data_IF_117697488692
#
_entry.id   IF_117697488692
#
_cell.length_a   1.000
_cell.length_b   1.000
_cell.length_c   1.000
_cell.angle_alpha   90.00
_cell.angle_beta   90.00
_cell.angle_gamma   90.00
#
_symmetry.space_group_name_H-M   'P 1'
#
loop_
_entity.id
_entity.type
_entity.pdbx_description
1 polymer ?
#
# COMPACT_ATOMS: atom_id res chain seq x y z
N UNK A 1 -29.53 -34.33 16.51
CA UNK A 1 -28.25 -33.82 16.08
C UNK A 1 -26.98 -34.45 16.74
N UNK A 2 -25.76 -34.41 15.86
CA UNK A 2 -24.18 -34.45 16.62
C UNK A 2 -23.83 -33.04 16.64
N UNK A 3 -23.28 -32.67 17.49
CA UNK A 3 -22.45 -31.44 17.42
C UNK A 3 -21.40 -31.64 17.45
N UNK A 4 -20.39 -30.63 17.20
CA UNK A 4 -18.80 -30.74 16.32
C UNK A 4 -18.27 -30.97 17.93
N UNK A 5 -18.84 -30.56 18.98
CA UNK A 5 -18.20 -30.94 20.53
C UNK A 5 -18.82 -32.39 20.73
N UNK A 6 -19.71 -32.49 20.48
CA UNK A 6 -20.26 -34.53 21.03
C UNK A 6 -18.80 -35.07 20.12
N UNK A 7 -18.89 -34.94 19.33
CA UNK A 7 -17.97 -35.72 18.38
C UNK A 7 -16.43 -35.65 18.70
N UNK A 8 -15.51 -34.54 18.86
CA UNK A 8 -14.77 -33.98 19.64
C UNK A 8 -14.49 -34.90 20.95
N UNK A 9 -15.49 -34.99 21.67
CA UNK A 9 -14.79 -35.39 23.02
C UNK A 9 -15.26 -37.12 22.61
N UNK A 10 -15.24 -37.26 22.10
CA UNK A 10 -15.31 -38.72 21.65
C UNK A 10 -14.30 -39.03 20.79
N UNK A 11 -13.56 -40.04 21.40
CA UNK A 11 -12.30 -40.28 21.32
C UNK A 11 -12.16 -41.08 19.62
N UNK A 12 -13.16 -42.04 19.50
CA UNK A 12 -13.33 -42.76 18.44
C UNK A 12 -13.90 -41.88 16.78
N UNK A 13 -13.90 -40.65 17.46
CA UNK A 13 -15.03 -39.93 16.20
C UNK A 13 -13.67 -38.73 16.28
N UNK A 14 -12.97 -38.27 16.99
CA UNK A 14 -12.48 -37.36 16.32
C UNK A 14 -11.16 -36.88 15.72
N UNK A 15 -11.17 -38.08 15.26
CA UNK A 15 -10.34 -38.04 14.08
C UNK A 15 -9.73 -37.26 13.56
N UNK A 16 -8.68 -35.87 13.14
CA UNK A 16 -8.46 -35.02 12.58
C UNK A 16 -8.66 -33.65 13.22
N UNK A 17 -9.59 -34.05 14.15
CA UNK A 17 -10.91 -32.60 14.50
C UNK A 17 -9.54 -31.88 15.42
N UNK A 18 -9.58 -30.62 15.37
CA UNK A 18 -8.73 -30.11 16.28
C UNK A 18 -9.61 -28.77 17.28
N UNK A 19 -9.23 -28.27 18.11
CA UNK A 19 -9.76 -27.13 18.67
C UNK A 19 -9.26 -25.91 18.44
N UNK A 20 -9.50 -24.58 18.27
CA UNK A 20 -8.92 -23.61 18.27
C UNK A 20 -9.56 -23.03 19.21
N UNK A 21 -9.18 -22.08 20.10
CA UNK A 21 -9.67 -20.95 21.33
C UNK A 21 -9.85 -19.94 20.83
N UNK A 22 -10.77 -19.52 21.20
CA UNK A 22 -11.01 -17.92 21.76
C UNK A 22 -11.50 -18.10 23.11
N UNK A 23 -11.34 -16.44 23.59
CA UNK A 23 -11.40 -16.11 24.64
C UNK A 23 -12.09 -14.84 24.49
N UNK A 24 -13.37 -14.69 25.75
CA UNK A 24 -14.36 -13.60 26.09
C UNK A 24 -13.34 -12.75 26.99
N UNK A 25 -12.98 -11.62 26.68
CA UNK A 25 -11.55 -10.60 27.34
C UNK A 25 -12.83 -9.46 27.39
N UNK A 26 -12.87 -8.80 28.67
CA UNK A 26 -13.27 -7.38 29.25
C UNK A 26 -12.84 -6.34 28.31
N UNK A 27 -13.96 -5.56 27.89
CA UNK A 27 -13.38 -4.64 27.01
C UNK A 27 -12.46 -3.81 27.64
N UNK A 28 -12.90 -3.06 28.59
CA UNK A 28 -11.85 -2.38 29.90
C UNK A 28 -10.23 -3.19 29.32
N UNK A 29 -10.32 -4.14 29.01
CA UNK A 29 -8.66 -4.43 29.12
C UNK A 29 -8.00 -4.42 27.54
N UNK A 30 -9.26 -3.94 26.50
CA UNK A 30 -8.86 -4.18 24.92
C UNK A 30 -8.10 -2.72 24.89
N UNK A 31 -7.29 -2.78 24.01
CA UNK A 31 -6.72 -0.91 23.62
C UNK A 31 -6.46 -1.39 22.00
N UNK A 32 -6.67 -0.39 21.37
CA UNK A 32 -5.81 0.25 20.47
C UNK A 32 -4.61 0.97 20.75
N UNK A 33 -3.12 0.53 20.09
CA UNK A 33 -2.45 1.30 19.80
C UNK A 33 -2.43 2.68 18.98
N UNK A 34 -2.07 4.05 19.11
CA UNK A 34 -2.16 4.66 18.42
C UNK A 34 -1.59 4.58 16.99
N UNK A 35 -1.62 4.54 15.86
CA UNK A 35 -0.39 4.76 14.81
C UNK A 35 0.18 3.53 14.52
N UNK A 36 -0.21 2.21 15.26
CA UNK A 36 0.25 0.98 14.75
C UNK A 36 -0.51 0.37 13.86
N UNK A 37 -1.73 0.50 13.80
CA UNK A 37 -2.46 -0.49 13.06
C UNK A 37 -2.24 0.42 11.68
N UNK A 38 -2.15 -0.45 10.22
CA UNK A 38 -1.63 0.43 8.86
C UNK A 38 -2.87 1.37 8.63
N UNK A 39 -3.94 0.48 8.80
CA UNK A 39 -5.27 1.51 8.47
C UNK A 39 -5.90 2.39 9.29
N UNK A 40 -6.21 3.92 9.09
CA UNK A 40 -7.13 4.84 10.03
C UNK A 40 -8.47 4.20 10.28
N UNK A 41 -8.97 4.85 11.27
CA UNK A 41 -10.50 4.30 11.22
C UNK A 41 -11.55 5.02 10.29
N UNK A 42 -11.98 4.20 9.34
CA UNK A 42 -13.34 4.69 9.10
C UNK A 42 -14.74 4.43 9.53
N UNK A 43 -15.53 5.92 9.72
CA UNK A 43 -16.63 6.41 10.62
C UNK A 43 -17.41 5.46 9.73
N UNK A 44 -17.82 5.31 8.67
CA UNK A 44 -19.16 4.61 8.29
C UNK A 44 -18.74 3.02 8.99
N UNK A 45 -17.72 2.75 8.52
CA UNK A 45 -17.74 1.47 9.25
C UNK A 45 -17.81 1.46 10.56
N UNK A 46 -17.09 2.21 11.25
CA UNK A 46 -17.56 1.97 12.80
C UNK A 46 -18.48 2.13 13.31
N UNK A 47 -19.67 2.87 12.70
CA UNK A 47 -21.05 3.11 12.62
C UNK A 47 -21.23 1.24 12.60
N UNK A 48 -21.37 1.14 10.95
CA UNK A 48 -22.16 0.19 10.67
C UNK A 48 -21.51 -1.29 11.88
N UNK A 49 -20.84 -1.46 12.21
CA UNK A 49 -20.53 -2.26 13.23
C UNK A 49 -20.83 -1.91 14.50
N UNK A 50 -21.26 -0.47 15.12
CA UNK A 50 -22.05 -0.41 15.97
C UNK A 50 -23.45 -0.91 16.48
N UNK A 51 -23.89 -0.72 14.93
CA UNK A 51 -25.50 -1.12 14.94
C UNK A 51 -25.36 -2.73 15.17
N UNK A 52 -24.15 -3.52 14.40
CA UNK A 52 -24.05 -4.74 14.36
C UNK A 52 -24.20 -5.49 16.06
N UNK A 53 -22.99 -4.74 16.81
CA UNK A 53 -23.52 -4.92 17.92
C UNK A 53 -24.54 -4.77 18.68
N UNK A 54 -25.30 -3.71 18.03
CA UNK A 54 -26.63 -3.06 18.80
C UNK A 54 -27.89 -4.26 18.97
N UNK A 55 -27.55 -4.84 17.50
CA UNK A 55 -28.75 -5.95 17.19
C UNK A 55 -28.15 -7.58 17.49
N UNK A 56 -26.79 -7.35 18.47
CA UNK A 56 -26.68 -8.84 18.71
C UNK A 56 -26.30 -9.27 17.38
N UNK A 57 -25.84 -9.01 16.56
CA UNK A 57 -25.45 -9.83 15.72
C UNK A 57 -24.07 -10.57 15.49
N UNK A 58 -23.85 -11.44 15.40
CA UNK A 58 -22.32 -12.29 15.33
C UNK A 58 -21.40 -11.77 14.42
N UNK A 59 -20.62 -11.21 15.26
CA UNK A 59 -18.94 -10.81 14.37
C UNK A 59 -17.72 -11.77 14.85
N UNK A 60 -17.09 -11.82 14.06
CA UNK A 60 -15.70 -12.40 13.84
C UNK A 60 -15.00 -11.98 15.40
N UNK A 61 -14.01 -13.15 15.97
CA UNK A 61 -13.60 -12.72 17.07
C UNK A 61 -12.47 -11.60 16.67
N UNK A 62 -11.91 -10.59 17.32
CA UNK A 62 -10.47 -9.80 17.39
C UNK A 62 -9.65 -10.88 17.19
N UNK A 63 -8.21 -10.08 16.87
CA UNK A 63 -6.95 -10.94 16.59
C UNK A 63 -6.33 -10.05 17.65
N UNK A 64 -6.11 -10.19 18.57
CA UNK A 64 -5.12 -9.49 19.74
C UNK A 64 -3.82 -10.43 19.95
N UNK A 65 -3.41 -9.25 20.91
CA UNK A 65 -1.73 -9.35 21.58
C UNK A 65 -1.68 -9.10 22.69
N UNK A 66 -1.63 -10.07 24.12
CA UNK A 66 -1.00 -9.56 25.42
C UNK A 66 0.41 -8.86 25.31
N UNK A 67 -0.03 -7.89 26.10
CA UNK A 67 1.36 -7.02 26.37
C UNK A 67 1.39 -6.57 27.96
N UNK A 68 2.12 -5.62 28.23
CA UNK A 68 2.21 -5.03 29.16
C UNK A 68 1.26 -3.93 29.77
N UNK A 69 0.87 -3.50 28.75
CA UNK A 69 -0.53 -2.04 29.10
C UNK A 69 -1.78 -3.36 28.77
N UNK A 70 -2.18 -4.20 28.28
CA UNK A 70 -3.20 -5.22 28.38
C UNK A 70 -3.21 -5.99 27.11
N UNK A 71 -4.49 -5.72 26.40
CA UNK A 71 -4.78 -6.48 25.27
C UNK A 71 -5.06 -5.88 24.27
N UNK A 72 -3.66 -5.99 23.27
CA UNK A 72 -3.88 -4.94 22.06
C UNK A 72 -4.42 -5.74 21.02
N UNK A 73 -5.12 -4.84 19.99
CA UNK A 73 -5.84 -5.27 18.78
C UNK A 73 -4.89 -5.58 17.66
N UNK A 74 -4.65 -6.47 17.10
CA UNK A 74 -4.11 -6.57 15.62
C UNK A 74 -4.98 -6.58 14.33
N UNK A 75 -5.81 -6.84 14.20
CA UNK A 75 -7.10 -7.10 13.39
C UNK A 75 -8.71 -7.09 14.29
N UNK A 76 -9.43 -5.97 13.65
CA UNK A 76 -10.84 -5.92 14.24
C UNK A 76 -11.00 -4.13 14.36
N UNK A 77 -9.87 -3.64 14.41
CA UNK A 77 -10.38 -1.88 14.70
C UNK A 77 -11.60 -1.67 14.60
N UNK A 78 -12.66 -1.62 13.72
CA UNK A 78 -13.15 -0.90 13.53
C UNK A 78 -14.59 -2.31 14.29
N UNK A 79 -14.74 -3.11 14.48
CA UNK A 79 -15.20 -3.98 15.60
C UNK A 79 -15.04 -3.83 16.90
N UNK A 80 -14.29 -2.77 17.18
CA UNK A 80 -13.86 -2.86 18.58
C UNK A 80 -14.36 -1.05 18.77
N UNK A 81 -13.93 -0.89 17.75
CA UNK A 81 -14.33 0.64 17.80
C UNK A 81 -15.93 1.01 17.60
N UNK A 82 -16.62 0.13 16.95
CA UNK A 82 -18.19 -0.17 16.85
C UNK A 82 -18.49 -0.65 18.33
N UNK A 83 -17.89 -1.40 18.95
CA UNK A 83 -18.45 -1.80 20.69
C UNK A 83 -18.20 -0.99 21.16
N UNK A 84 -17.52 -0.13 21.27
CA UNK A 84 -16.99 1.13 22.62
C UNK A 84 -18.37 2.21 22.00
N UNK A 85 -18.55 2.17 20.54
CA UNK A 85 -19.77 3.34 19.80
C UNK A 85 -21.22 2.22 20.95
N UNK A 86 -21.40 1.31 20.59
CA UNK A 86 -22.69 0.95 20.89
C UNK A 86 -22.93 0.99 22.37
N UNK A 87 -21.51 0.91 23.17
CA UNK A 87 -21.66 0.64 24.62
C UNK A 87 -21.86 2.21 25.55
N UNK A 88 -21.51 2.78 24.44
CA UNK A 88 -21.76 4.76 24.56
C UNK A 88 -23.39 5.24 24.57
N UNK A 89 -23.85 4.25 23.64
CA UNK A 89 -25.12 3.96 23.49
C UNK A 89 -26.08 2.94 24.56
N UNK A 90 -25.45 2.64 25.13
CA UNK A 90 -26.56 1.94 26.33
C UNK A 90 -26.06 0.48 25.99
N UNK A 91 -25.65 -0.47 25.25
CA UNK A 91 -25.55 -1.48 24.73
C UNK A 91 -24.83 -2.71 26.02
N UNK A 92 -25.35 -3.75 26.24
CA UNK A 92 -24.78 -4.36 27.98
C UNK A 92 -23.54 -5.07 26.77
N UNK A 93 -22.53 -4.73 26.65
CA UNK A 93 -21.20 -5.08 25.57
C UNK A 93 -20.51 -5.25 26.86
N UNK A 94 -20.26 -6.34 27.46
CA UNK A 94 -19.25 -6.55 28.95
C UNK A 94 -17.68 -7.14 28.48
N UNK A 95 -18.10 -8.17 27.45
CA UNK A 95 -16.67 -8.81 26.91
C UNK A 95 -16.79 -9.06 25.44
N UNK A 96 -15.54 -9.19 24.60
CA UNK A 96 -15.20 -9.27 23.01
C UNK A 96 -14.68 -10.62 22.95
N UNK A 97 -15.12 -11.37 21.94
CA UNK A 97 -14.21 -12.63 21.65
C UNK A 97 -13.32 -12.00 20.81
N UNK A 98 -12.28 -13.10 21.69
CA UNK A 98 -10.63 -12.45 20.64
C UNK A 98 -9.89 -13.78 20.52
N UNK A 99 -8.77 -13.67 19.74
CA UNK A 99 -8.15 -14.77 19.54
C UNK A 99 -6.90 -14.08 19.80
N UNK A 100 -6.17 -15.02 20.59
CA UNK A 100 -4.00 -14.84 20.07
C UNK A 100 -3.48 -14.77 19.00
N UNK A 101 -2.63 -14.01 18.59
CA UNK A 101 -1.76 -13.91 17.49
C UNK A 101 -0.65 -14.73 18.07
N UNK A 102 0.31 -15.54 16.63
CA UNK A 102 1.46 -15.80 16.83
C UNK A 102 2.48 -15.47 15.63
N UNK A 103 3.42 -14.66 16.22
CA UNK A 103 4.35 -14.33 15.66
C UNK A 103 5.42 -12.96 15.69
N UNK A 104 6.12 -12.69 14.87
CA UNK A 104 7.21 -11.57 15.33
C UNK A 104 6.52 -10.35 14.60
N UNK A 105 7.04 -9.15 15.02
CA UNK A 105 6.54 -7.75 14.34
C UNK A 105 6.88 -7.77 13.04
N UNK A 106 7.31 -8.45 12.54
CA UNK A 106 7.06 -8.23 10.80
C UNK A 106 5.92 -9.30 10.74
N UNK A 107 5.97 -10.83 11.33
CA UNK A 107 4.51 -11.38 10.81
C UNK A 107 3.43 -10.66 11.28
N UNK A 108 3.03 -9.73 12.22
CA UNK A 108 1.88 -8.65 12.58
C UNK A 108 1.74 -8.28 11.58
N UNK A 109 2.64 -7.26 10.90
CA UNK A 109 2.34 -6.76 10.00
C UNK A 109 1.77 -7.27 9.07
N UNK A 110 2.22 -8.05 8.10
CA UNK A 110 2.42 -8.87 6.88
C UNK A 110 0.84 -9.42 7.47
N UNK A 111 0.42 -9.65 8.61
CA UNK A 111 -1.24 -9.91 9.29
C UNK A 111 -1.91 -9.20 8.65
N UNK A 112 -1.40 -7.72 9.34
CA UNK A 112 -2.40 -6.92 9.06
C UNK A 112 -3.14 -6.74 7.73
N UNK A 113 -1.71 -6.89 6.59
CA UNK A 113 -1.89 -6.58 6.00
C UNK A 113 -2.86 -7.81 4.76
N UNK A 114 -2.72 -8.83 5.15
CA UNK A 114 -3.38 -10.13 4.58
C UNK A 114 -5.16 -10.35 5.22
N UNK A 115 -5.15 -10.10 6.42
CA UNK A 115 -6.51 -10.27 6.97
C UNK A 115 -8.02 -8.78 6.55
N UNK A 116 -6.77 -8.03 6.01
CA UNK A 116 -7.69 -6.67 5.50
C UNK A 116 -9.06 -7.16 4.09
N UNK A 117 -9.76 -8.27 4.48
CA UNK A 117 -10.12 -8.82 3.70
C UNK A 117 -11.96 -8.42 3.02
N UNK A 118 -12.10 -7.48 4.14
CA UNK A 118 -13.50 -7.07 4.33
C UNK A 118 -13.08 -5.30 3.38
N UNK A 119 -12.32 -4.44 3.93
CA UNK A 119 -12.24 -3.55 3.31
C UNK A 119 -10.82 -3.32 2.65
N UNK A 120 -10.30 -3.38 1.28
CA UNK A 120 -9.35 -3.60 1.37
C UNK A 120 -8.24 -2.10 1.78
N UNK A 121 -7.31 -2.39 1.89
CA UNK A 121 -6.06 -1.85 1.79
C UNK A 121 -6.12 -0.26 0.98
N UNK A 122 -5.90 0.45 1.09
CA UNK A 122 -5.83 1.53 0.30
C UNK A 122 -4.14 1.95 -0.68
N UNK A 123 -3.56 2.18 -1.83
CA UNK A 123 -2.39 1.90 -2.47
C UNK A 123 -1.36 2.65 -1.12
N UNK A 124 -1.71 3.38 -0.61
CA UNK A 124 -0.49 4.25 0.89
C UNK A 124 -0.77 3.76 1.85
N UNK A 125 -1.77 2.84 2.41
CA UNK A 125 -1.64 1.57 3.43
C UNK A 125 -0.94 0.89 3.34
N UNK A 126 -0.80 0.10 1.70
CA UNK A 126 -0.24 -0.50 1.71
C UNK A 126 1.60 -0.37 1.59
N UNK A 127 1.72 0.70 0.73
CA UNK A 127 2.90 1.18 0.76
C UNK A 127 3.62 1.32 2.03
N UNK A 128 2.74 1.53 3.00
CA UNK A 128 3.52 2.12 4.20
C UNK A 128 3.81 0.56 4.86
N UNK A 129 2.25 -0.36 4.81
CA UNK A 129 2.98 -1.41 5.50
C UNK A 129 4.32 -2.17 4.68
N UNK A 130 4.56 -2.38 3.50
CA UNK A 130 5.69 -2.84 2.57
C UNK A 130 6.91 -2.59 3.09
N UNK A 131 7.15 -0.87 3.36
CA UNK A 131 7.83 -0.18 3.69
C UNK A 131 8.55 -0.45 5.12
N UNK A 132 7.45 -0.57 6.08
CA UNK A 132 7.69 -1.03 7.27
C UNK A 132 8.67 -2.92 7.21
N UNK A 133 7.89 -3.42 6.65
CA UNK A 133 8.27 -4.77 6.52
C UNK A 133 9.56 -4.69 5.58
N UNK A 134 9.99 -3.90 4.96
CA UNK A 134 11.51 -3.47 4.31
C UNK A 134 12.27 -3.18 5.42
N UNK A 135 12.01 -2.29 6.65
CA UNK A 135 12.46 -2.08 7.62
C UNK A 135 13.13 -3.21 8.40
N UNK A 136 12.51 -4.17 8.12
CA UNK A 136 12.53 -5.20 9.12
C UNK A 136 13.52 -6.42 8.05
N UNK A 137 14.19 -5.96 7.22
CA UNK A 137 14.90 -6.46 6.10
C UNK A 137 14.86 -7.72 5.23
N UNK A 138 13.13 -7.72 4.97
CA UNK A 138 12.36 -8.71 4.61
C UNK A 138 12.92 -8.10 2.77
N UNK A 139 13.19 -9.00 2.12
CA UNK A 139 13.07 -8.91 0.49
C UNK A 139 12.03 -9.22 -0.05
N UNK A 140 11.64 -8.17 -1.19
CA UNK A 140 9.84 -8.13 -1.89
C UNK A 140 9.55 -9.65 -2.20
N UNK A 141 10.16 -10.14 -2.81
CA UNK A 141 10.11 -12.31 -2.81
C UNK A 141 9.50 -12.51 -1.47
N UNK A 142 9.79 -12.14 -0.22
CA UNK A 142 9.12 -12.80 1.18
C UNK A 142 8.18 -11.90 1.06
N UNK A 143 8.43 -10.52 0.99
CA UNK A 143 6.97 -9.87 1.16
C UNK A 143 6.22 -10.15 0.82
N UNK A 144 6.29 -10.31 -0.88
CA UNK A 144 5.01 -11.11 -1.69
C UNK A 144 4.62 -12.34 -1.05
N UNK A 145 5.36 -13.28 -1.29
CA UNK A 145 5.15 -14.69 -0.67
C UNK A 145 3.90 -14.63 0.91
N UNK A 146 4.14 -13.79 1.55
CA UNK A 146 3.97 -13.70 3.32
C UNK A 146 2.53 -13.39 3.04
N UNK A 147 2.41 -12.23 2.21
CA UNK A 147 1.07 -11.22 2.18
C UNK A 147 0.65 -11.85 0.87
N UNK A 148 0.52 -13.07 0.15
CA UNK A 148 0.08 -13.54 -0.87
C UNK A 148 -0.05 -12.79 -1.93
N UNK A 149 0.62 -11.50 -2.77
CA UNK A 149 0.62 -10.94 -3.54
C UNK A 149 1.41 -11.27 -4.26
N UNK A 150 1.95 -10.48 -5.57
CA UNK A 150 3.11 -10.71 -6.81
C UNK A 150 4.49 -9.46 -6.10
N UNK A 151 5.17 -10.10 -6.39
CA UNK A 151 6.73 -9.11 -6.63
C UNK A 151 6.22 -8.21 -7.06
N UNK A 152 5.84 -7.90 -8.69
CA UNK A 152 5.34 -6.73 -9.20
C UNK A 152 4.57 -6.17 -8.39
N UNK A 153 3.34 -6.20 -7.53
CA UNK A 153 2.51 -5.64 -6.52
C UNK A 153 3.59 -5.07 -5.80
N UNK A 154 4.36 -5.48 -4.47
CA UNK A 154 5.02 -5.28 -4.05
C UNK A 154 5.81 -3.57 -3.66
N UNK A 155 6.60 -3.88 -5.48
CA UNK A 155 7.90 -3.07 -6.23
C UNK A 155 6.87 -2.15 -6.42
N UNK A 156 5.44 -1.98 -7.02
CA UNK A 156 4.85 -1.10 -7.48
C UNK A 156 4.45 0.00 -6.23
N UNK A 157 3.53 -0.58 -5.50
CA UNK A 157 3.65 0.31 -3.86
C UNK A 157 4.82 0.64 -3.40
N UNK A 158 5.90 0.24 -3.47
CA UNK A 158 6.75 0.45 -2.54
C UNK A 158 7.35 2.04 -3.31
N UNK A 159 7.35 1.94 -4.97
CA UNK A 159 7.78 2.97 -5.53
C UNK A 159 6.15 4.29 -5.25
N UNK A 160 5.54 4.19 -4.71
CA UNK A 160 4.77 5.29 -3.91
C UNK A 160 5.51 6.15 -3.26
N UNK A 161 6.41 5.78 -2.78
CA UNK A 161 7.31 6.34 -1.96
C UNK A 161 7.91 7.68 -2.58
N UNK A 162 8.33 7.38 -3.87
CA UNK A 162 9.20 8.22 -4.31
C UNK A 162 7.94 9.44 -5.55
N UNK A 163 7.05 8.86 -5.24
CA UNK A 163 6.30 10.06 -5.79
C UNK A 163 5.48 11.44 -5.46
N UNK A 164 6.08 12.50 -6.24
CA UNK A 164 5.84 13.63 -5.58
C UNK A 164 4.28 14.12 -4.81
N UNK A 165 4.04 14.94 -3.90
CA UNK A 165 3.12 15.13 -2.89
C UNK A 165 1.61 15.17 -3.68
N UNK A 166 1.98 16.16 -4.35
CA UNK A 166 0.81 16.64 -5.61
C UNK A 166 0.46 15.57 -6.38
N UNK A 167 1.12 14.53 -6.94
CA UNK A 167 0.49 13.19 -7.49
C UNK A 167 -0.07 12.46 -6.63
N UNK A 168 0.49 12.56 -5.47
CA UNK A 168 0.09 11.38 -4.02
C UNK A 168 -1.46 12.17 -4.26
N UNK A 169 -1.58 13.33 -4.16
CA UNK A 169 -3.12 14.32 -4.07
C UNK A 169 -3.85 13.91 -5.20
N UNK A 170 -3.56 13.58 -6.25
CA UNK A 170 -4.13 13.38 -7.85
C UNK A 170 -4.82 11.88 -7.23
N UNK A 171 -4.04 10.58 -6.66
CA UNK A 171 -4.16 9.48 -6.59
C UNK A 171 -5.28 9.58 -5.89
N UNK A 172 -5.46 10.04 -4.30
CA UNK A 172 -6.05 10.33 -3.24
C UNK A 172 -7.50 10.99 -3.87
N UNK A 173 -7.50 11.96 -4.93
CA UNK A 173 -8.84 12.69 -5.20
C UNK A 173 -8.86 11.30 -6.62
N UNK A 174 -8.60 10.54 -6.82
CA UNK A 174 -9.04 9.18 -7.59
C UNK A 174 -9.09 9.80 -9.03
N UNK A 175 -8.37 11.15 -9.56
CA UNK A 175 -8.11 11.46 -10.53
C UNK A 175 -6.67 10.54 -11.75
N UNK A 176 -5.84 9.98 -11.11
CA UNK A 176 -5.06 8.68 -11.99
C UNK A 176 -5.30 7.83 -10.65
N UNK A 177 -4.86 6.77 -11.88
CA UNK A 177 -4.34 5.20 -11.06
C UNK A 177 -3.44 5.54 -10.21
N UNK A 178 -3.08 4.76 -9.35
CA UNK A 178 -1.70 4.67 -8.57
C UNK A 178 -0.03 4.29 -9.53
N UNK A 179 -0.82 3.03 -10.35
CA UNK A 179 0.03 2.67 -10.97
C UNK A 179 0.02 3.24 -12.38
N UNK A 180 -0.35 4.10 -12.91
CA UNK A 180 -0.31 4.84 -14.10
C UNK A 180 0.36 6.81 -13.25
N UNK A 181 0.32 6.88 -12.16
CA UNK A 181 1.03 7.81 -11.71
C UNK A 181 2.71 7.41 -10.95
N UNK A 182 2.44 6.21 -10.97
CA UNK A 182 4.17 5.69 -10.67
C UNK A 182 5.14 5.93 -11.88
N UNK A 183 4.10 4.60 -13.23
CA UNK A 183 4.58 4.49 -14.10
C UNK A 183 4.97 6.41 -15.15
N UNK A 184 4.38 7.20 -14.82
CA UNK A 184 4.64 8.86 -15.09
C UNK A 184 5.90 9.04 -14.25
N UNK A 185 5.89 8.80 -12.86
CA UNK A 185 7.17 9.77 -12.13
C UNK A 185 8.38 9.22 -12.65
N UNK A 186 8.43 7.75 -12.79
CA UNK A 186 9.58 7.38 -13.70
C UNK A 186 10.26 7.38 -14.75
N UNK A 187 9.17 7.78 -15.72
CA UNK A 187 9.62 7.80 -17.22
C UNK A 187 9.55 9.88 -17.28
N UNK A 188 8.99 10.76 -16.32
CA UNK A 188 9.45 11.80 -16.82
C UNK A 188 9.78 12.69 -15.35
N UNK A 189 10.34 11.80 -13.86
CA UNK A 189 11.11 12.57 -13.51
C UNK A 189 10.15 13.51 -12.59
N UNK A 190 11.13 14.80 -12.48
CA UNK A 190 10.37 16.15 -11.99
C UNK A 190 9.03 16.70 -12.58
N UNK A 191 8.94 16.17 -14.30
CA UNK A 191 8.16 16.47 -14.98
C UNK A 191 6.65 15.92 -14.71
N UNK A 192 6.60 14.49 -13.69
CA UNK A 192 5.61 14.19 -14.10
C UNK A 192 4.60 14.81 -13.27
N UNK A 193 4.81 15.77 -12.27
CA UNK A 193 3.92 16.61 -11.58
C UNK A 193 2.58 17.10 -12.87
N UNK A 194 3.53 18.12 -13.61
CA UNK A 194 3.26 18.93 -15.04
C UNK A 194 2.24 18.20 -15.81
N UNK A 195 3.15 16.91 -16.22
CA UNK A 195 2.56 15.90 -17.20
C UNK A 195 1.51 15.22 -16.84
N UNK A 196 1.16 15.26 -15.40
CA UNK A 196 -0.48 14.67 -14.86
C UNK A 196 -1.39 15.54 -14.73
N UNK A 197 -0.61 17.18 -14.15
CA UNK A 197 -1.94 17.91 -14.64
C UNK A 197 -2.51 18.32 -16.28
N UNK A 198 -1.80 18.81 -16.89
CA UNK A 198 -2.19 18.38 -18.17
C UNK A 198 -3.13 17.07 -18.88
N UNK A 199 -2.37 16.07 -18.20
CA UNK A 199 -3.43 15.13 -18.46
C UNK A 199 -5.09 15.38 -17.49
N UNK A 200 -4.74 15.43 -16.06
CA UNK A 200 -6.00 15.45 -15.77
C UNK A 200 -7.18 16.52 -16.74
N UNK A 201 -6.71 17.81 -16.74
CA UNK A 201 -7.78 18.83 -17.31
C UNK A 201 -7.77 18.00 -18.66
N UNK A 202 -7.20 17.12 -19.81
CA UNK A 202 -7.49 17.14 -21.16
C UNK A 202 -8.57 16.35 -20.82
N UNK A 203 -8.19 15.08 -19.52
CA UNK A 203 -9.38 14.02 -19.04
C UNK A 203 -10.97 14.75 -18.93
N UNK A 204 -10.72 16.03 -17.88
CA UNK A 204 -12.25 16.68 -18.23
C UNK A 204 -12.49 17.04 -19.29
N UNK A 205 -11.90 17.90 -20.06
CA UNK A 205 -12.14 18.21 -21.43
C UNK A 205 -12.50 17.38 -22.03
N UNK A 206 -12.52 15.98 -21.98
CA UNK A 206 -13.18 14.95 -22.84
C UNK A 206 -14.38 14.17 -21.56
N UNK A 207 -14.74 14.60 -20.92
CA UNK A 207 -15.81 14.59 -19.92
C UNK A 207 -15.67 13.18 -18.66
N UNK A 208 -14.05 13.37 -18.46
CA UNK A 208 -14.25 12.28 -18.12
C UNK A 208 -13.02 12.57 -16.29
N UNK A 209 -13.74 12.07 -15.37
CA UNK A 209 -13.03 12.22 -14.17
C UNK A 209 -11.44 11.47 -14.05
N UNK A 210 -11.39 10.15 -14.45
CA UNK A 210 -9.99 10.01 -14.10
C UNK A 210 -9.36 9.60 -15.81
N UNK A 211 -7.57 10.02 -15.49
CA UNK A 211 -6.69 9.81 -16.70
C UNK A 211 -6.70 8.16 -16.79
N UNK A 212 -6.93 8.32 -18.52
CA UNK A 212 -6.92 6.66 -19.09
C UNK A 212 -5.57 6.72 -19.22
N UNK A 213 -5.06 5.66 -19.92
CA UNK A 213 -3.86 4.81 -20.03
C UNK A 213 -3.51 5.74 -22.06
N UNK A 214 -4.61 5.71 -22.40
CA UNK A 214 -4.43 6.42 -23.40
C UNK A 214 -4.57 7.94 -23.93
N UNK A 215 -4.44 8.55 -22.46
CA UNK A 215 -4.29 10.30 -22.21
C UNK A 215 -2.90 10.31 -22.16
N UNK A 216 -2.34 9.48 -21.40
CA UNK A 216 -0.96 9.39 -20.91
C UNK A 216 -0.18 9.00 -21.78
N UNK A 217 -0.52 7.98 -22.66
CA UNK A 217 0.36 7.38 -23.93
C UNK A 217 0.59 8.23 -24.98
N UNK A 218 -0.65 9.49 -24.95
CA UNK A 218 -0.25 10.52 -26.03
C UNK A 218 0.94 11.69 -25.85
N UNK A 219 1.00 11.41 -24.01
CA UNK A 219 1.84 12.74 -23.55
C UNK A 219 3.30 11.81 -23.12
N UNK A 220 3.72 10.37 -23.91
CA UNK A 220 5.23 9.93 -23.77
C UNK A 220 5.74 10.74 -24.68
N UNK A 221 6.89 11.05 -24.11
CA UNK A 221 8.20 11.82 -24.80
C UNK A 221 8.43 10.54 -26.07
N UNK A 222 8.52 10.86 -27.34
CA UNK A 222 8.54 10.09 -28.31
C UNK A 222 10.61 10.25 -28.05
N UNK A 223 11.14 8.51 -28.90
CA UNK A 223 12.91 8.51 -28.13
C UNK A 223 13.66 9.72 -29.05
N UNK A 224 13.18 10.29 -30.20
CA UNK A 224 13.58 10.75 -30.85
C UNK A 224 13.84 12.34 -29.83
N UNK A 225 12.49 12.40 -29.19
CA UNK A 225 12.60 14.09 -29.09
C UNK A 225 13.03 14.06 -27.11
N UNK A 226 13.12 13.01 -27.20
CA UNK A 226 14.06 12.63 -25.86
C UNK A 226 15.51 12.63 -25.80
N UNK A 227 15.87 11.95 -27.44
CA UNK A 227 17.28 12.07 -27.65
C UNK A 227 17.39 13.60 -27.86
N UNK A 228 16.68 14.20 -28.76
CA UNK A 228 17.13 15.91 -29.19
C UNK A 228 17.03 17.00 -27.60
N UNK A 229 16.85 16.08 -26.59
CA UNK A 229 16.15 17.14 -25.30
C UNK A 229 17.90 16.69 -24.43
N UNK A 230 18.43 15.66 -24.82
CA UNK A 230 19.64 14.72 -23.81
C UNK A 230 21.00 15.47 -24.65
N UNK A 231 20.84 15.46 -26.07
CA UNK A 231 21.80 16.67 -26.66
C UNK A 231 21.82 17.78 -26.71
N UNK A 232 21.01 18.62 -25.95
CA UNK A 232 21.16 20.12 -26.22
C UNK A 232 22.31 20.48 -26.26
N UNK A 233 22.55 21.99 -26.55
CA UNK A 233 24.41 22.47 -26.07
C UNK A 233 23.88 22.65 -24.48
N UNK A 234 25.38 22.06 -24.04
CA UNK A 234 25.36 22.51 -22.79
C UNK A 234 26.61 23.57 -22.29
N UNK A 235 26.02 24.65 -21.94
CA UNK A 235 26.96 25.87 -21.30
C UNK A 235 28.49 25.44 -20.84
N UNK A 236 28.96 24.60 -20.38
CA UNK A 236 30.13 23.74 -19.88
C UNK A 236 30.54 22.29 -20.58
N UNK A 237 31.76 22.97 -21.18
CA UNK A 237 32.61 21.52 -21.88
C UNK A 237 33.48 20.55 -20.82
N UNK A 238 33.14 19.51 -20.66
CA UNK A 238 34.57 18.49 -20.01
C UNK A 238 35.37 17.45 -20.64
N UNK A 239 35.95 17.73 -21.29
CA UNK A 239 36.79 16.73 -22.44
C UNK A 239 37.84 15.91 -21.29
N UNK A 240 38.04 14.91 -21.66
CA UNK A 240 38.97 13.76 -21.05
C UNK A 240 40.41 14.57 -21.35
N UNK A 241 41.25 14.18 -19.77
CA UNK A 241 42.69 14.89 -19.84
C UNK A 241 43.33 14.59 -21.32
N UNK A 242 43.88 15.54 -21.89
CA UNK A 242 44.95 15.78 -22.67
C UNK A 242 44.36 15.85 -24.34
N UNK A 243 42.79 16.01 -24.18
CA UNK A 243 41.96 16.53 -25.33
C UNK A 243 42.19 17.71 -26.31
N UNK A 244 42.77 18.62 -26.69
CA UNK A 244 43.04 19.53 -27.39
C UNK A 244 41.70 19.99 -28.57
N UNK A 245 40.93 20.73 -28.24
CA UNK A 245 39.69 21.43 -29.09
C UNK A 245 40.37 22.35 -29.98
N UNK A 246 39.77 22.12 -31.28
CA UNK A 246 40.12 22.85 -32.96
C UNK A 246 39.07 23.98 -32.61
N UNK A 247 38.93 24.99 -32.98
CA UNK A 247 38.01 26.21 -33.64
C UNK A 247 36.79 25.47 -34.10
N UNK A 248 36.99 24.64 -34.82
CA UNK A 248 35.93 24.17 -35.71
C UNK A 248 35.51 22.85 -35.40
N UNK A 249 35.46 22.58 -34.07
CA UNK A 249 35.22 20.85 -33.56
C UNK A 249 33.60 21.53 -33.10
N UNK A 250 32.32 21.10 -33.14
CA UNK A 250 31.11 21.42 -32.42
C UNK A 250 31.09 20.28 -31.23
N UNK A 251 30.88 20.11 -30.30
CA UNK A 251 30.85 19.50 -29.12
C UNK A 251 29.46 19.49 -28.35
N UNK A 252 28.95 18.87 -28.27
CA UNK A 252 27.73 17.99 -27.39
C UNK A 252 27.79 17.71 -26.26
N UNK A 253 27.76 18.30 -24.84
CA UNK A 253 28.03 17.96 -23.81
C UNK A 253 27.02 17.15 -23.05
N UNK A 254 27.48 15.65 -22.59
CA UNK A 254 26.13 14.44 -22.27
C UNK A 254 26.41 14.70 -20.76
N UNK A 255 25.48 14.85 -20.22
CA UNK A 255 25.79 14.64 -18.43
C UNK A 255 26.09 13.29 -18.32
N UNK A 256 26.94 12.72 -17.35
CA UNK A 256 27.37 11.21 -17.33
C UNK A 256 26.35 10.37 -16.55
N UNK A 257 25.60 11.12 -16.16
CA UNK A 257 24.59 10.37 -15.36
C UNK A 257 23.42 9.87 -16.95
N UNK A 258 23.54 10.51 -18.07
CA UNK A 258 22.46 10.60 -18.94
C UNK A 258 22.99 9.43 -19.97
N UNK A 259 24.06 9.18 -20.22
CA UNK A 259 24.79 8.65 -21.13
C UNK A 259 24.28 7.18 -21.39
N UNK A 260 23.98 6.31 -20.34
CA UNK A 260 23.00 5.53 -20.03
C UNK A 260 21.87 4.98 -21.31
N UNK A 261 21.08 6.17 -20.64
CA UNK A 261 19.95 6.60 -21.35
C UNK A 261 19.91 6.74 -23.00
N UNK A 262 21.04 7.54 -23.43
CA UNK A 262 21.20 7.90 -24.97
C UNK A 262 21.86 6.52 -25.55
N UNK A 263 22.18 5.80 -24.86
CA UNK A 263 23.47 4.90 -25.23
C UNK A 263 22.41 3.81 -25.39
N UNK A 264 20.85 3.21 -24.40
CA UNK A 264 19.69 2.76 -25.11
C UNK A 264 18.94 3.33 -26.05
N UNK A 265 18.85 4.55 -26.34
CA UNK A 265 18.06 4.86 -27.30
C UNK A 265 18.73 4.93 -28.75
N UNK A 266 19.72 5.07 -28.35
CA UNK A 266 20.60 5.00 -30.09
C UNK A 266 20.70 3.39 -30.23
N UNK A 267 21.01 2.40 -29.53
CA UNK A 267 20.42 0.76 -29.97
C UNK A 267 19.01 0.66 -30.26
N UNK A 268 18.00 1.07 -29.97
CA UNK A 268 16.97 1.28 -30.24
C UNK A 268 16.47 1.80 -31.52
N UNK A 269 16.93 2.74 -32.37
CA UNK A 269 16.80 2.94 -33.34
C UNK A 269 17.45 2.25 -34.56
#
# INVERSE_FOLDING_TARGET
>A
MKTLSKIYSDKETRNGIAVNKTYLVPVERIYLEPGYNIREADEQHVEYFAQCWESGQPLPALTVIPDEKGIRILDGQHRYLGALRAIERGAPIVRIECKDFTGDEADKIAFMVSSSQGKQLDPFERAKAYTRLKGFGWTNEEIAKKVGRSVSDVQMHLSLGDVPAEVKARISAGQISYANAVAVTREHGDDAVKVIDEAVEEAKAQGKDKVTAKVLKSKKIKPVDRLIELLKPADHVILPAGHVVTEDEEFIQIPVADIHEVMAILEKM
#
